data_IF_321495765711
#
_entry.id   IF_321495765711
#
_cell.length_a   1.000
_cell.length_b   1.000
_cell.length_c   1.000
_cell.angle_alpha   90.00
_cell.angle_beta   90.00
_cell.angle_gamma   90.00
#
_symmetry.space_group_name_H-M   'P 1'
#
loop_
_entity.id
_entity.type
_entity.pdbx_description
1 polymer ?
#
# COMPACT_ATOMS: atom_id res chain seq x y z
N UNK A 1 14.37 -37.27 9.97
CA UNK A 1 14.85 -36.09 9.04
C UNK A 1 13.08 -35.15 8.54
N UNK A 2 12.58 -34.68 9.35
CA UNK A 2 11.51 -34.17 8.81
C UNK A 2 11.23 -33.23 7.81
N UNK A 3 10.61 -33.93 6.82
CA UNK A 3 10.59 -33.34 5.02
C UNK A 3 9.46 -32.42 5.87
N UNK A 4 9.82 -30.98 5.21
CA UNK A 4 8.99 -30.70 5.06
C UNK A 4 8.71 -30.04 3.52
N UNK A 5 7.58 -29.94 3.76
CA UNK A 5 6.54 -29.51 2.14
C UNK A 5 7.03 -28.63 1.28
N UNK A 6 7.15 -28.43 0.62
CA UNK A 6 7.26 -27.31 -0.14
C UNK A 6 6.10 -26.70 -0.64
N UNK A 7 5.53 -25.17 -1.13
CA UNK A 7 4.39 -24.46 -1.18
C UNK A 7 3.78 -25.21 -2.42
N UNK A 8 4.26 -25.33 -3.70
CA UNK A 8 3.79 -25.98 -4.65
C UNK A 8 3.12 -27.25 -4.11
N UNK A 9 4.12 -28.26 -3.65
CA UNK A 9 3.12 -29.29 -2.94
C UNK A 9 2.21 -29.39 -2.04
N UNK A 10 1.84 -28.25 -1.09
CA UNK A 10 0.93 -27.75 -0.51
C UNK A 10 -0.26 -27.69 -1.11
N UNK A 11 -0.09 -27.13 -2.15
CA UNK A 11 -1.28 -26.29 -2.52
C UNK A 11 -1.95 -27.27 -3.82
N UNK A 12 -1.35 -28.70 -3.84
CA UNK A 12 -2.04 -29.55 -5.19
C UNK A 12 -3.50 -29.75 -5.03
N UNK A 13 -4.09 -29.83 -6.10
CA UNK A 13 -5.45 -29.81 -6.48
C UNK A 13 -6.55 -28.65 -6.50
N UNK A 14 -5.74 -27.20 -5.80
CA UNK A 14 -5.80 -26.20 -5.21
C UNK A 14 -5.76 -25.31 -5.30
N UNK A 15 -4.98 -23.85 -5.43
CA UNK A 15 -4.60 -22.63 -5.64
C UNK A 15 -3.19 -22.14 -4.73
N UNK A 16 -2.03 -21.70 -5.46
CA UNK A 16 -1.52 -21.04 -4.89
C UNK A 16 -1.27 -19.27 -5.33
N UNK A 17 -1.33 -18.97 -4.40
CA UNK A 17 -1.24 -17.42 -3.71
C UNK A 17 0.39 -17.03 -3.81
N UNK A 18 0.82 -16.47 -4.80
CA UNK A 18 2.12 -15.70 -4.51
C UNK A 18 1.88 -14.00 -4.44
N UNK A 19 2.43 -13.54 -3.42
CA UNK A 19 1.87 -12.18 -2.98
C UNK A 19 3.55 -11.64 -3.15
N UNK A 20 3.90 -10.41 -3.63
CA UNK A 20 5.13 -9.16 -3.82
C UNK A 20 6.19 -10.33 -4.92
N UNK A 21 5.51 -10.68 -6.48
CA UNK A 21 5.94 -11.60 -7.20
C UNK A 21 7.07 -10.78 -7.60
N UNK A 22 7.35 -8.79 -7.28
CA UNK A 22 8.24 -8.40 -8.29
C UNK A 22 9.56 -8.27 -7.31
N UNK A 23 9.57 -8.94 -5.99
CA UNK A 23 10.47 -8.92 -5.54
C UNK A 23 11.33 -10.57 -5.25
N UNK A 24 11.02 -11.41 -5.86
CA UNK A 24 11.39 -12.68 -6.97
C UNK A 24 13.02 -12.12 -7.04
N UNK A 25 13.98 -13.15 -6.47
CA UNK A 25 15.25 -13.38 -6.89
C UNK A 25 15.49 -13.92 -8.50
N UNK A 26 16.55 -13.37 -9.27
CA UNK A 26 16.12 -13.90 -10.83
C UNK A 26 16.33 -16.01 -10.52
N UNK A 27 17.13 -16.30 -9.77
CA UNK A 27 16.64 -18.08 -9.61
C UNK A 27 15.45 -18.16 -9.33
N UNK A 28 14.72 -17.69 -8.18
CA UNK A 28 13.21 -17.73 -8.26
C UNK A 28 12.22 -17.43 -9.38
N UNK A 29 12.79 -16.51 -10.10
CA UNK A 29 12.18 -16.27 -11.24
C UNK A 29 12.36 -17.26 -12.59
N UNK A 30 13.01 -17.61 -12.58
CA UNK A 30 13.63 -18.94 -13.33
C UNK A 30 12.65 -19.95 -13.00
N UNK A 31 12.43 -20.30 -11.56
CA UNK A 31 11.89 -21.71 -11.36
C UNK A 31 10.48 -21.39 -11.23
N UNK A 32 9.85 -19.80 -11.11
CA UNK A 32 8.74 -19.96 -11.42
C UNK A 32 8.30 -20.12 -12.98
N UNK A 33 9.15 -19.13 -13.55
CA UNK A 33 8.54 -19.59 -14.97
C UNK A 33 8.78 -21.17 -15.61
N UNK A 34 9.50 -21.96 -15.72
CA UNK A 34 9.56 -23.52 -15.68
C UNK A 34 8.41 -24.59 -14.51
N UNK A 35 7.73 -23.80 -13.42
CA UNK A 35 6.51 -24.11 -12.83
C UNK A 35 5.43 -23.68 -13.81
N UNK A 36 5.35 -22.84 -14.41
CA UNK A 36 3.98 -21.84 -15.53
C UNK A 36 4.31 -22.55 -16.54
N UNK A 37 5.34 -22.99 -17.00
CA UNK A 37 5.77 -23.45 -18.69
C UNK A 37 5.19 -25.02 -18.67
N UNK A 38 6.03 -25.71 -17.74
CA UNK A 38 5.86 -27.24 -17.80
C UNK A 38 4.49 -27.92 -16.88
N UNK A 39 4.18 -26.86 -16.14
CA UNK A 39 3.78 -27.69 -14.91
C UNK A 39 3.97 -28.63 -14.32
N UNK A 40 5.55 -28.70 -14.05
CA UNK A 40 6.35 -29.36 -13.18
C UNK A 40 7.65 -28.70 -12.14
N UNK A 41 7.85 -29.33 -11.11
CA UNK A 41 8.81 -28.82 -10.41
C UNK A 41 9.41 -29.86 -9.53
N UNK A 42 10.45 -29.76 -8.94
CA UNK A 42 11.70 -30.71 -8.15
C UNK A 42 11.66 -29.93 -6.86
N UNK A 43 11.65 -31.69 -5.93
CA UNK A 43 11.95 -31.24 -4.49
C UNK A 43 13.44 -30.48 -4.57
N UNK A 44 13.76 -29.74 -3.20
CA UNK A 44 14.94 -29.44 -3.24
C UNK A 44 16.13 -30.97 -3.04
N UNK A 45 17.06 -31.30 -3.45
CA UNK A 45 17.82 -32.10 -3.90
C UNK A 45 17.52 -33.01 -4.49
N UNK A 46 16.36 -33.21 -5.01
CA UNK A 46 15.73 -34.36 -6.09
C UNK A 46 15.84 -33.62 -7.26
N UNK A 47 16.35 -34.84 -8.15
CA UNK A 47 16.48 -34.66 -9.74
C UNK A 47 15.16 -35.11 -10.57
N UNK A 48 14.42 -35.68 -9.06
CA UNK A 48 12.85 -36.37 -9.91
C UNK A 48 12.13 -34.94 -9.92
N UNK A 49 11.26 -34.56 -11.63
CA UNK A 49 10.67 -33.63 -11.36
C UNK A 49 9.05 -34.62 -10.93
N UNK A 50 8.02 -33.57 -10.39
CA UNK A 50 6.96 -33.96 -9.66
C UNK A 50 5.81 -32.78 -10.97
N UNK A 51 4.71 -33.50 -11.43
CA UNK A 51 3.78 -32.40 -11.90
C UNK A 51 2.81 -31.80 -10.74
N UNK A 52 2.34 -31.14 -11.26
CA UNK A 52 2.01 -30.00 -10.02
C UNK A 52 0.17 -29.24 -10.94
N UNK A 53 -0.75 -29.83 -10.35
CA UNK A 53 -1.68 -29.43 -10.76
C UNK A 53 -2.56 -28.27 -9.53
N UNK A 54 -2.17 -27.13 -9.90
CA UNK A 54 -2.30 -25.42 -9.28
C UNK A 54 -2.77 -24.97 -10.49
N UNK A 55 -3.83 -24.03 -9.94
CA UNK A 55 -4.32 -22.89 -9.69
C UNK A 55 -2.90 -21.43 -9.20
N UNK A 56 -2.75 -20.79 -10.19
CA UNK A 56 -1.40 -19.91 -9.61
C UNK A 56 -2.16 -18.19 -9.76
N UNK A 57 -2.34 -17.97 -8.16
CA UNK A 57 -2.53 -16.21 -8.25
C UNK A 57 -1.57 -15.53 -7.91
N UNK A 58 -1.03 -14.23 -8.52
CA UNK A 58 0.11 -13.84 -7.75
C UNK A 58 -0.36 -11.99 -8.11
N UNK A 59 0.20 -11.62 -6.81
CA UNK A 59 -0.12 -9.53 -6.60
C UNK A 59 1.59 -9.41 -6.44
N UNK A 60 0.86 -8.00 -6.86
CA UNK A 60 2.61 -6.87 -6.29
C UNK A 60 1.51 -5.94 -6.67
N UNK A 61 2.72 -4.69 -5.58
CA UNK A 61 2.68 -3.22 -5.57
C UNK A 61 3.40 -2.72 -6.53
N UNK A 62 4.65 -3.36 -7.17
CA UNK A 62 5.30 -2.82 -8.17
C UNK A 62 4.54 -2.84 -9.73
N UNK A 63 5.10 -1.84 -10.62
CA UNK A 63 5.03 -2.21 -11.73
C UNK A 63 5.58 -2.92 -12.86
N UNK A 64 5.24 -3.76 -12.99
CA UNK A 64 6.48 -5.09 -13.55
C UNK A 64 6.65 -4.87 -14.97
N UNK A 65 6.46 -4.03 -15.41
CA UNK A 65 7.00 -3.59 -17.04
C UNK A 65 7.73 -2.63 -17.06
N UNK A 66 7.66 -1.76 -15.86
CA UNK A 66 9.18 -0.72 -15.29
C UNK A 66 10.20 -1.93 -15.13
N UNK A 67 9.81 -2.87 -14.16
CA UNK A 67 10.96 -3.94 -13.77
C UNK A 67 11.88 -4.58 -14.78
N UNK A 68 10.98 -4.77 -15.61
CA UNK A 68 10.88 -5.54 -17.14
C UNK A 68 12.31 -4.89 -17.82
N UNK A 69 11.87 -3.27 -18.15
CA UNK A 69 12.77 -2.42 -18.91
C UNK A 69 13.99 -2.44 -17.89
N UNK A 70 13.79 -2.29 -16.53
CA UNK A 70 15.28 -2.34 -16.04
C UNK A 70 16.14 -3.40 -15.88
N UNK A 71 15.63 -4.53 -16.52
CA UNK A 71 16.07 -5.65 -16.11
C UNK A 71 16.43 -6.43 -15.03
N UNK A 72 15.49 -5.94 -14.21
CA UNK A 72 14.93 -6.65 -12.62
C UNK A 72 14.48 -7.77 -12.87
N UNK A 73 13.52 -7.77 -13.77
CA UNK A 73 12.13 -8.88 -14.28
C UNK A 73 12.26 -9.75 -15.24
N UNK A 74 12.58 -10.93 -15.60
CA UNK A 74 12.08 -11.05 -16.41
C UNK A 74 11.09 -11.05 -17.37
N UNK A 75 10.90 -10.81 -18.62
CA UNK A 75 9.92 -10.51 -19.65
C UNK A 75 9.37 -11.64 -20.16
N UNK A 76 9.94 -13.18 -20.36
CA UNK A 76 9.11 -14.12 -20.42
C UNK A 76 8.29 -14.64 -19.04
N UNK A 77 8.77 -14.54 -17.74
CA UNK A 77 7.69 -14.44 -17.08
C UNK A 77 6.31 -13.64 -16.46
N UNK A 78 6.99 -11.95 -16.72
CA UNK A 78 5.73 -10.97 -17.21
C UNK A 78 4.44 -11.44 -18.23
N UNK A 79 4.98 -12.00 -18.86
CA UNK A 79 4.06 -12.23 -20.50
C UNK A 79 3.28 -13.62 -19.88
N UNK A 80 4.15 -14.58 -19.06
CA UNK A 80 3.05 -15.62 -18.74
C UNK A 80 2.33 -15.33 -17.18
N UNK A 81 2.43 -14.79 -16.69
CA UNK A 81 1.79 -14.47 -15.22
C UNK A 81 0.55 -13.30 -15.70
N UNK A 82 0.82 -12.36 -16.49
CA UNK A 82 0.04 -11.51 -16.88
C UNK A 82 -1.14 -11.76 -17.71
N UNK A 83 -1.73 -12.72 -17.63
CA UNK A 83 -3.03 -13.51 -18.48
C UNK A 83 -4.40 -13.02 -18.23
N UNK A 84 -4.78 -12.85 -17.53
CA UNK A 84 -5.54 -12.31 -16.47
C UNK A 84 -5.62 -10.96 -15.32
N UNK A 85 -5.16 -9.65 -15.92
CA UNK A 85 -5.06 -8.73 -14.71
C UNK A 85 -6.14 -8.44 -14.23
N UNK A 86 -5.43 -8.12 -12.99
CA UNK A 86 -6.96 -7.52 -12.00
C UNK A 86 -6.61 -6.36 -11.02
N UNK A 87 -6.71 -5.43 -11.63
CA UNK A 87 -6.18 -3.93 -10.92
C UNK A 87 -7.25 -3.42 -9.54
N UNK A 88 -6.74 -3.45 -8.45
CA UNK A 88 -7.13 -3.58 -7.01
C UNK A 88 -7.02 -1.60 -6.89
N UNK A 89 -7.93 -1.41 -6.62
CA UNK A 89 -8.21 0.14 -6.46
C UNK A 89 -8.13 0.57 -5.41
N UNK A 90 -7.00 1.61 -5.24
CA UNK A 90 -6.64 2.35 -4.35
C UNK A 90 -7.68 2.86 -3.30
N UNK A 91 -7.61 3.04 -2.00
CA UNK A 91 -8.72 3.51 -1.46
C UNK A 91 -8.81 4.69 -1.40
N UNK A 92 -8.59 5.90 -1.94
CA UNK A 92 -8.98 6.86 -2.77
C UNK A 92 -9.71 7.04 -4.04
N UNK A 93 -9.42 5.62 -4.52
CA UNK A 93 -11.26 5.63 -5.71
C UNK A 93 -12.33 5.46 -5.40
N UNK A 94 -12.40 4.63 -4.16
CA UNK A 94 -13.19 3.90 -3.64
C UNK A 94 -13.94 4.88 -1.99
N UNK A 95 -13.26 5.93 -2.20
CA UNK A 95 -14.04 6.74 -1.00
C UNK A 95 -15.26 6.53 -0.18
N UNK A 96 -16.04 5.86 -1.17
CA UNK A 96 -17.46 5.56 -0.47
C UNK A 96 -17.77 4.76 0.51
N UNK A 97 -16.79 3.31 0.21
CA UNK A 97 -16.56 2.52 1.01
C UNK A 97 -15.86 2.90 2.93
N UNK A 98 -15.39 3.76 2.74
CA UNK A 98 -14.20 4.47 3.94
C UNK A 98 -15.33 3.90 5.07
N UNK A 99 -16.76 5.10 5.26
CA UNK A 99 -17.28 4.92 6.31
C UNK A 99 -17.60 3.43 6.75
N UNK A 100 -17.78 2.55 6.19
CA UNK A 100 -18.27 1.08 6.70
C UNK A 100 -17.00 0.32 6.67
N UNK A 101 -16.12 0.38 6.12
CA UNK A 101 -14.36 -0.07 6.61
C UNK A 101 -13.70 0.69 8.16
N UNK A 102 -14.63 2.20 8.01
CA UNK A 102 -13.98 2.71 9.92
C UNK A 102 -15.21 2.17 10.84
N UNK A 103 -16.33 1.71 10.43
CA UNK A 103 -17.07 1.17 11.65
C UNK A 103 -16.21 -0.20 11.53
N UNK A 104 -15.89 -1.24 10.72
CA UNK A 104 -15.72 -2.61 10.32
C UNK A 104 -14.36 -2.52 11.48
N UNK A 105 -13.37 -1.73 11.09
CA UNK A 105 -12.27 -1.94 11.99
C UNK A 105 -12.54 -1.50 13.23
N UNK A 106 -13.01 -0.07 14.11
CA UNK A 106 -13.58 0.08 14.93
C UNK A 106 -14.27 -1.31 15.81
N UNK A 107 -15.32 -1.96 14.87
CA UNK A 107 -16.06 -3.11 16.10
C UNK A 107 -14.65 -4.06 15.85
N UNK A 108 -13.96 -4.41 15.31
CA UNK A 108 -12.94 -5.48 15.17
C UNK A 108 -12.06 -5.53 16.39
N UNK A 109 -11.25 -3.57 16.55
CA UNK A 109 -10.50 -2.90 17.49
C UNK A 109 -10.87 -3.01 18.73
N UNK A 110 -12.20 -2.60 18.81
CA UNK A 110 -12.89 -2.94 20.42
C UNK A 110 -12.86 -4.42 20.69
N UNK A 111 -13.26 -5.50 19.88
CA UNK A 111 -13.40 -6.89 20.50
C UNK A 111 -11.66 -7.66 20.87
N UNK A 112 -11.20 -7.14 19.89
CA UNK A 112 -9.20 -7.57 20.10
C UNK A 112 -8.90 -6.94 21.26
N UNK A 113 -9.10 -5.92 21.58
CA UNK A 113 -8.73 -4.83 23.09
C UNK A 113 -9.93 -5.70 24.00
N UNK A 114 -11.05 -5.71 23.93
CA UNK A 114 -11.73 -6.47 25.13
C UNK A 114 -12.08 -4.68 25.21
N UNK A 115 -12.61 -3.79 24.56
CA UNK A 115 -13.07 -2.87 25.05
C UNK A 115 -14.34 -2.72 24.75
N UNK A 116 -15.71 -1.74 25.44
CA UNK A 116 -17.15 -1.77 24.75
C UNK A 116 -17.32 -1.19 23.62
N UNK A 117 -17.75 -1.66 23.48
CA UNK A 117 -18.19 -0.97 21.77
C UNK A 117 -18.32 0.53 21.59
N UNK A 118 -17.68 1.44 20.62
CA UNK A 118 -17.68 2.23 20.37
C UNK A 118 -18.06 3.22 19.10
N UNK A 119 -19.51 3.69 19.36
CA UNK A 119 -19.84 4.41 18.04
C UNK A 119 -19.25 5.62 17.20
N UNK A 120 -19.23 5.36 16.33
CA UNK A 120 -18.08 6.41 15.33
C UNK A 120 -19.43 7.76 15.06
N UNK A 121 -19.07 9.21 15.31
CA UNK A 121 -19.21 9.96 14.93
C UNK A 121 -18.98 9.88 13.46
N UNK A 122 -20.11 10.94 13.27
CA UNK A 122 -20.29 11.52 12.08
C UNK A 122 -19.43 12.15 11.27
N UNK A 123 -18.94 13.33 12.27
CA UNK A 123 -17.88 13.98 11.95
C UNK A 123 -16.21 13.36 11.43
N UNK A 124 -16.41 12.21 12.61
CA UNK A 124 -15.24 11.39 12.18
C UNK A 124 -14.90 10.30 10.96
N UNK A 125 -16.49 9.47 10.84
CA UNK A 125 -16.37 9.43 9.11
C UNK A 125 -16.42 9.99 8.11
N UNK A 126 -16.57 11.26 7.92
CA UNK A 126 -16.45 12.71 7.42
C UNK A 126 -14.95 12.59 6.82
N UNK A 127 -14.68 13.15 8.08
CA UNK A 127 -13.20 12.98 8.26
C UNK A 127 -12.34 12.07 7.24
N UNK A 128 -12.32 10.76 7.73
CA UNK A 128 -12.09 9.71 7.37
C UNK A 128 -12.20 9.50 5.99
N UNK A 129 -13.36 9.79 5.04
CA UNK A 129 -13.92 9.89 4.42
C UNK A 129 -13.06 11.16 2.96
N UNK A 130 -12.65 12.08 3.79
CA UNK A 130 -12.10 13.12 3.07
C UNK A 130 -10.53 13.30 2.97
N UNK A 131 -10.28 12.23 3.83
CA UNK A 131 -8.33 11.61 3.78
C UNK A 131 -7.86 11.23 2.76
N UNK A 132 -6.46 10.89 1.91
CA UNK A 132 -6.31 10.76 1.33
C UNK A 132 -5.77 9.41 1.66
N UNK A 133 -5.44 8.78 2.29
CA UNK A 133 -4.97 7.34 3.03
C UNK A 133 -4.02 6.91 1.52
N UNK A 134 -2.91 7.46 1.61
CA UNK A 134 -1.77 7.04 0.92
C UNK A 134 -1.57 5.11 1.11
N UNK A 135 -1.42 4.76 2.57
CA UNK A 135 -0.99 3.70 2.78
C UNK A 135 -2.73 3.02 2.77
N UNK A 136 -3.73 3.28 1.95
CA UNK A 136 -4.64 2.49 1.75
C UNK A 136 -5.64 1.74 2.95
N UNK A 137 -6.37 0.66 2.77
CA UNK A 137 -6.60 0.25 4.23
C UNK A 137 -6.16 -0.26 5.45
N UNK A 138 -4.78 -0.49 4.62
CA UNK A 138 -3.63 -0.82 6.55
C UNK A 138 -3.56 0.57 6.92
N UNK A 139 -3.43 1.54 6.60
CA UNK A 139 -3.54 3.02 7.11
C UNK A 139 -4.78 3.11 7.92
N UNK A 140 -5.75 3.17 7.11
CA UNK A 140 -6.74 3.56 7.77
C UNK A 140 -7.30 2.35 8.94
N UNK A 141 -7.01 1.71 8.57
CA UNK A 141 -7.00 0.17 10.06
C UNK A 141 -6.13 0.62 11.42
N UNK A 142 -4.81 1.13 10.54
CA UNK A 142 -4.06 1.11 11.87
C UNK A 142 -4.31 2.59 12.75
N UNK A 143 -4.77 4.08 12.06
CA UNK A 143 -5.22 4.96 12.03
C UNK A 143 -6.60 4.84 13.28
N UNK A 144 -7.72 3.71 12.65
CA UNK A 144 -8.41 3.58 13.75
C UNK A 144 -7.87 3.07 15.12
N UNK A 145 -7.51 1.93 14.75
CA UNK A 145 -6.97 1.59 16.02
C UNK A 145 -5.95 2.45 17.59
N UNK A 146 -5.46 3.13 16.85
CA UNK A 146 -5.02 3.99 17.80
C UNK A 146 -5.65 4.98 18.21
N UNK A 147 -6.81 5.46 17.30
CA UNK A 147 -8.12 6.45 17.89
C UNK A 147 -9.15 5.55 18.49
N UNK A 148 -9.30 4.65 18.91
CA UNK A 148 -10.24 3.37 19.64
C UNK A 148 -8.81 3.50 21.29
N UNK A 149 -7.53 3.06 20.96
CA UNK A 149 -6.72 3.63 22.26
C UNK A 149 -6.96 4.60 23.08
N UNK A 150 -6.88 5.71 21.97
CA UNK A 150 -7.06 7.12 22.54
C UNK A 150 -8.55 7.32 22.87
N UNK A 151 -9.57 7.32 22.70
CA UNK A 151 -11.19 7.08 23.27
C UNK A 151 -10.86 6.49 24.53
N UNK A 152 -10.70 5.14 24.39
CA UNK A 152 -10.56 4.74 25.66
C UNK A 152 -9.74 5.39 26.85
N UNK A 153 -8.27 5.33 26.46
CA UNK A 153 -7.73 6.37 27.47
C UNK A 153 -8.43 7.97 28.42
N UNK A 154 -9.07 8.28 27.53
CA UNK A 154 -9.98 8.92 27.36
C UNK A 154 -11.29 9.45 28.38
N UNK A 155 -11.76 7.85 28.03
CA UNK A 155 -12.94 7.24 28.83
C UNK A 155 -14.07 7.97 27.81
N UNK A 156 -13.50 7.77 26.55
CA UNK A 156 -14.85 8.42 25.56
C UNK A 156 -16.01 7.41 25.60
N UNK A 157 -17.17 7.74 24.80
CA UNK A 157 -17.79 6.71 24.80
C UNK A 157 -18.71 6.75 23.48
N UNK A 158 -17.55 7.37 22.36
CA UNK A 158 -18.01 7.60 20.92
C UNK A 158 -16.60 8.47 20.20
N UNK A 159 -16.31 7.52 19.07
CA UNK A 159 -14.66 7.85 18.44
C UNK A 159 -15.35 9.34 17.68
N UNK A 160 -14.16 10.33 18.37
CA UNK A 160 -14.77 11.59 17.43
C UNK A 160 -13.12 11.64 16.96
N UNK A 161 -13.56 12.79 15.75
CA UNK A 161 -12.56 13.01 14.58
C UNK A 161 -11.15 13.30 15.41
N UNK A 162 -11.05 13.68 16.05
CA UNK A 162 -9.90 14.56 17.19
C UNK A 162 -8.72 13.00 17.65
N UNK A 163 -9.99 12.08 17.69
CA UNK A 163 -9.14 10.83 18.22
C UNK A 163 -8.56 9.86 16.82
N UNK A 164 -8.94 10.21 15.40
CA UNK A 164 -8.42 9.67 14.21
C UNK A 164 -7.23 10.84 13.76
N UNK A 165 -7.72 11.72 14.01
CA UNK A 165 -6.58 12.89 13.16
C UNK A 165 -6.46 13.60 14.83
N UNK A 166 -5.30 13.27 15.43
CA UNK A 166 -5.08 14.24 16.35
C UNK A 166 -4.53 15.38 16.06
N UNK A 167 -5.17 16.57 16.11
CA UNK A 167 -4.22 17.51 15.99
C UNK A 167 -2.77 17.47 16.69
N UNK A 168 -1.95 17.47 16.18
CA UNK A 168 -0.47 17.78 16.41
C UNK A 168 -0.74 18.30 18.05
N UNK A 169 -0.12 18.11 19.00
CA UNK A 169 0.11 18.43 19.85
C UNK A 169 0.59 20.01 19.91
N UNK A 170 -0.32 20.83 20.62
CA UNK A 170 -0.10 22.85 20.14
C UNK A 170 1.37 22.70 20.77
N UNK A 171 2.10 21.83 20.38
CA UNK A 171 3.39 22.64 20.69
C UNK A 171 4.40 22.41 19.46
N UNK A 172 3.69 21.72 18.76
CA UNK A 172 4.34 22.10 17.43
C UNK A 172 3.03 22.86 16.70
N UNK A 173 3.36 23.92 16.96
CA UNK A 173 2.95 25.28 16.32
C UNK A 173 4.62 25.14 15.20
N UNK A 174 4.56 24.84 14.44
CA UNK A 174 5.81 25.06 13.92
C UNK A 174 5.27 26.13 12.79
N UNK A 175 5.25 27.18 13.83
CA UNK A 175 5.40 28.68 13.30
C UNK A 175 6.06 28.60 12.18
N UNK A 176 5.95 28.72 10.99
CA UNK A 176 6.32 28.96 9.64
C UNK A 176 7.23 29.84 9.87
N UNK A 177 8.54 29.39 10.37
CA UNK A 177 9.17 31.13 9.92
C UNK A 177 8.87 31.72 9.29
N UNK A 178 9.15 33.03 9.77
CA UNK A 178 9.09 34.30 8.59
C UNK A 178 10.10 34.07 7.37
N UNK A 179 10.97 32.79 7.74
CA UNK A 179 12.23 32.88 6.95
C UNK A 179 11.37 31.09 6.13
N UNK A 180 10.77 30.32 6.49
CA UNK A 180 9.95 29.10 5.38
C UNK A 180 9.26 29.62 4.89
N UNK A 181 8.06 30.43 5.58
CA UNK A 181 6.79 30.93 4.17
C UNK A 181 7.63 32.50 3.49
N UNK A 182 8.76 32.59 3.47
CA UNK A 182 9.25 33.77 2.39
C UNK A 182 10.12 32.63 1.25
N UNK A 183 10.65 31.71 2.06
CA UNK A 183 11.15 30.71 1.09
C UNK A 183 10.29 29.95 0.17
N UNK A 184 9.36 29.49 0.45
CA UNK A 184 8.35 28.84 0.03
C UNK A 184 7.23 29.96 -1.44
N UNK A 185 7.30 31.25 -0.46
CA UNK A 185 6.71 32.19 -1.49
C UNK A 185 7.90 32.42 -2.99
N UNK A 186 9.18 32.59 -2.53
CA UNK A 186 10.25 33.09 -3.52
C UNK A 186 10.00 31.98 -4.32
N UNK A 187 10.29 30.65 -4.41
CA UNK A 187 10.46 29.39 -4.51
C UNK A 187 8.80 29.39 -5.57
N UNK A 188 7.96 29.57 -5.31
CA UNK A 188 6.91 29.93 -6.28
C UNK A 188 6.86 30.92 -7.23
N UNK A 189 7.36 32.24 -6.78
CA UNK A 189 7.81 33.19 -7.47
C UNK A 189 8.74 32.86 -8.51
N UNK A 190 9.90 32.59 -8.66
CA UNK A 190 11.00 31.79 -9.38
C UNK A 190 9.93 30.90 -10.29
N UNK A 191 9.92 29.81 -10.02
CA UNK A 191 9.03 28.89 -10.67
C UNK A 191 8.09 29.16 -12.02
N UNK A 192 7.10 30.42 -11.41
CA UNK A 192 6.07 30.79 -12.04
C UNK A 192 7.11 32.05 -13.25
N UNK A 193 7.78 32.18 -13.15
CA UNK A 193 8.36 33.09 -13.49
C UNK A 193 9.62 32.68 -14.56
N UNK A 194 9.89 31.52 -14.39
CA UNK A 194 10.92 30.22 -15.04
C UNK A 194 9.95 29.83 -15.87
N UNK A 195 8.27 28.62 -15.78
CA UNK A 195 7.27 29.00 -16.57
C UNK A 195 7.01 29.59 -17.85
N UNK A 196 6.84 31.39 -17.01
CA UNK A 196 6.60 32.01 -18.32
C UNK A 196 7.33 32.36 -19.47
N UNK A 197 9.09 32.03 -19.03
CA UNK A 197 10.11 32.46 -20.18
C UNK A 197 10.76 31.41 -20.52
N UNK A 198 9.57 30.09 -20.70
CA UNK A 198 10.14 28.70 -21.14
C UNK A 198 11.32 27.72 -20.99
N UNK A 199 11.38 28.61 -19.05
CA UNK A 199 12.80 27.94 -18.63
C UNK A 199 13.91 28.45 -18.71
N UNK A 200 14.00 29.84 -19.90
CA UNK A 200 15.17 30.54 -19.67
C UNK A 200 15.34 31.30 -18.43
N UNK A 201 16.52 30.74 -18.11
CA UNK A 201 17.34 31.18 -16.57
C UNK A 201 17.86 32.69 -16.75
N UNK A 202 18.38 32.64 -18.14
CA UNK A 202 18.88 34.23 -17.88
C UNK A 202 17.60 35.40 -18.12
N UNK A 203 17.05 35.32 -18.78
CA UNK A 203 15.59 36.14 -18.89
C UNK A 203 14.97 36.13 -17.87
N UNK A 204 14.51 35.51 -16.98
CA UNK A 204 14.27 34.89 -15.59
C UNK A 204 14.53 35.81 -14.61
N UNK A 205 15.75 35.66 -14.95
CA UNK A 205 16.90 36.00 -13.68
C UNK A 205 16.88 37.95 -14.08
N UNK A 206 16.46 38.13 -15.05
CA UNK A 206 16.90 39.91 -15.13
C UNK A 206 15.29 40.34 -15.20
N UNK A 207 14.27 39.76 -15.26
CA UNK A 207 12.69 40.27 -14.51
C UNK A 207 12.13 40.11 -13.17
N UNK A 208 13.15 39.20 -12.38
CA UNK A 208 13.20 39.46 -11.28
C UNK A 208 14.10 40.53 -10.17
#
# INVERSE_FOLDING_TARGET
MRRVTGKVAAAEGGTLFLDEVAELTAGAQAKLLQLLETREYHSLGSTASIRADVRILSATNAKLQERVSAKQFREDLYYRMHVVPLEVPGLGERRDDIPELVEHFCVDTCKRHRLPHLPVSRRALAACRDSPWPGHTRQLAHAIEAAVIRASGERSTTLHEHHVFPKASRDETEAVTLQQATREFQKRHVRDALQKNDWNVTETAREL
#
